data_IF_685479026212
#
_entry.id   IF_685479026212
#
_cell.length_a   1.000
_cell.length_b   1.000
_cell.length_c   1.000
_cell.angle_alpha   90.00
_cell.angle_beta   90.00
_cell.angle_gamma   90.00
#
_symmetry.space_group_name_H-M   'P 1'
#
loop_
_entity.id
_entity.type
_entity.pdbx_description
1 polymer ?
#
# COMPACT_ATOMS: atom_id res chain seq x y z
N UNK A 1 2.59 37.46 -13.77
CA UNK A 1 3.26 36.83 -11.94
C UNK A 1 5.04 35.93 -12.41
N UNK A 2 5.67 36.39 -12.37
CA UNK A 2 7.03 35.40 -12.53
C UNK A 2 7.55 35.76 -11.05
N UNK A 3 7.32 34.38 -10.49
CA UNK A 3 8.36 34.22 -8.97
C UNK A 3 9.14 33.10 -9.59
N UNK A 4 10.51 33.92 -9.51
CA UNK A 4 11.60 32.93 -9.49
C UNK A 4 11.92 32.36 -8.45
N UNK A 5 12.38 31.66 -8.04
CA UNK A 5 12.54 30.78 -6.27
C UNK A 5 13.83 30.76 -6.69
N UNK A 6 14.65 31.07 -5.76
CA UNK A 6 16.14 30.66 -5.53
C UNK A 6 16.08 30.31 -3.81
N UNK A 7 16.77 29.08 -4.22
CA UNK A 7 17.19 28.20 -2.82
C UNK A 7 18.41 28.41 -2.61
N UNK A 8 18.74 28.53 -1.62
CA UNK A 8 20.13 28.71 -1.12
C UNK A 8 20.09 27.39 -0.65
N UNK A 9 21.10 26.70 -0.10
CA UNK A 9 21.04 25.05 0.51
C UNK A 9 22.60 25.68 1.42
N UNK A 10 22.54 25.47 2.94
CA UNK A 10 23.30 25.63 4.01
C UNK A 10 23.13 24.52 4.67
N UNK A 11 24.90 24.25 4.79
CA UNK A 11 25.48 23.21 5.63
C UNK A 11 24.79 22.89 6.90
N UNK A 12 24.61 21.59 6.96
CA UNK A 12 23.76 20.80 8.23
C UNK A 12 24.97 20.42 9.03
N UNK A 13 24.99 21.73 10.29
CA UNK A 13 25.88 21.22 11.71
C UNK A 13 24.92 21.52 12.97
N UNK A 14 25.15 20.49 13.77
CA UNK A 14 24.67 20.08 15.20
C UNK A 14 24.10 21.31 16.25
N UNK A 15 22.74 21.29 16.59
CA UNK A 15 22.31 21.89 18.03
C UNK A 15 21.82 23.05 18.14
N UNK A 16 20.26 22.63 18.52
CA UNK A 16 19.60 23.89 20.25
C UNK A 16 19.68 24.74 20.66
N UNK A 17 18.67 24.99 20.72
CA UNK A 17 18.06 26.27 21.36
C UNK A 17 18.27 27.72 20.84
N UNK A 18 16.84 28.34 20.77
CA UNK A 18 16.53 30.02 21.54
C UNK A 18 16.33 30.77 20.22
N UNK A 19 15.44 31.00 20.14
CA UNK A 19 14.32 31.94 19.14
C UNK A 19 14.93 33.23 19.48
N UNK A 20 15.77 34.13 17.98
CA UNK A 20 15.87 35.32 18.27
C UNK A 20 14.74 35.86 17.07
N UNK A 21 14.95 36.82 17.82
CA UNK A 21 12.67 37.59 16.85
C UNK A 21 14.02 38.31 15.70
N UNK A 22 13.11 38.00 14.58
CA UNK A 22 13.10 38.58 13.50
C UNK A 22 12.06 39.21 13.17
N UNK A 23 12.84 40.91 13.35
CA UNK A 23 11.92 42.42 13.20
C UNK A 23 11.64 41.95 11.16
N UNK A 24 10.30 42.00 11.26
CA UNK A 24 9.57 42.42 9.63
C UNK A 24 8.89 43.49 9.46
N UNK A 25 9.06 44.79 9.27
CA UNK A 25 8.40 45.59 8.88
C UNK A 25 7.57 45.34 7.35
N UNK A 26 6.40 45.28 7.64
CA UNK A 26 5.74 45.19 6.23
C UNK A 26 4.62 45.79 6.07
N UNK A 27 5.25 46.98 5.02
CA UNK A 27 4.38 48.29 4.82
C UNK A 27 3.36 47.92 3.71
N UNK A 28 1.69 47.63 4.00
CA UNK A 28 0.57 47.42 3.14
C UNK A 28 0.09 48.31 2.41
N UNK A 29 0.17 48.29 1.39
CA UNK A 29 -0.84 49.39 0.49
C UNK A 29 -2.00 48.98 0.78
N UNK A 30 -2.94 49.62 1.57
CA UNK A 30 -4.43 49.07 0.89
C UNK A 30 -4.59 49.41 -0.41
N UNK A 31 -4.71 48.51 -1.07
CA UNK A 31 -5.84 48.93 -2.59
C UNK A 31 -7.02 48.47 -2.19
N UNK A 32 -7.89 49.45 -2.44
CA UNK A 32 -9.37 48.88 -2.16
C UNK A 32 -9.94 48.84 -4.05
N UNK A 33 -10.08 47.62 -3.71
CA UNK A 33 -10.61 46.99 -5.15
C UNK A 33 -12.22 46.51 -4.83
N UNK A 34 -13.01 47.29 -5.22
CA UNK A 34 -14.51 47.20 -4.99
C UNK A 34 -14.67 45.40 -5.53
N UNK A 35 -15.38 44.62 -4.39
CA UNK A 35 -16.12 43.57 -4.86
C UNK A 35 -17.25 43.79 -5.32
N UNK A 36 -17.30 43.68 -6.76
CA UNK A 36 -18.35 43.32 -7.14
C UNK A 36 -18.91 41.83 -7.44
N UNK A 37 -19.59 41.12 -6.67
CA UNK A 37 -20.26 39.96 -6.41
C UNK A 37 -20.86 39.61 -7.43
N UNK A 38 -20.08 38.76 -8.52
CA UNK A 38 -20.91 38.13 -9.59
C UNK A 38 -21.78 36.92 -9.08
N UNK A 39 -23.23 37.23 -9.28
CA UNK A 39 -23.46 35.65 -8.62
C UNK A 39 -22.89 34.57 -9.86
N UNK A 40 -22.36 33.49 -8.58
CA UNK A 40 -21.88 31.99 -9.66
C UNK A 40 -23.48 31.67 -10.00
N UNK A 41 -23.72 31.65 -11.44
CA UNK A 41 -24.35 30.29 -12.62
C UNK A 41 -23.87 28.92 -12.27
N UNK A 42 -24.57 28.19 -11.62
CA UNK A 42 -24.55 26.77 -11.63
C UNK A 42 -24.59 26.60 -13.31
N UNK A 43 -23.21 25.99 -13.90
CA UNK A 43 -23.18 25.70 -14.77
C UNK A 43 -23.42 24.80 -14.56
N UNK A 44 -24.76 23.57 -15.53
CA UNK A 44 -24.95 22.21 -15.03
C UNK A 44 -23.92 21.96 -16.71
N UNK A 45 -22.90 21.20 -15.91
CA UNK A 45 -21.81 20.77 -17.33
C UNK A 45 -22.89 19.58 -17.76
N UNK A 46 -22.86 19.85 -19.11
CA UNK A 46 -23.28 18.96 -20.25
C UNK A 46 -22.87 17.42 -19.82
N UNK A 47 -23.35 16.08 -19.84
CA UNK A 47 -22.73 14.95 -19.46
C UNK A 47 -21.98 14.60 -20.47
N UNK A 48 -20.71 14.61 -20.03
CA UNK A 48 -19.73 13.96 -20.83
C UNK A 48 -19.73 12.54 -21.46
N UNK A 49 -19.68 12.62 -22.65
CA UNK A 49 -19.63 11.74 -24.11
C UNK A 49 -18.76 10.68 -23.70
N UNK A 50 -19.04 9.67 -22.71
CA UNK A 50 -17.99 8.49 -22.79
C UNK A 50 -17.91 7.76 -23.96
N UNK A 51 -16.59 7.38 -24.36
CA UNK A 51 -16.55 6.55 -25.77
C UNK A 51 -15.77 5.62 -25.14
N UNK A 52 -16.72 4.59 -25.02
CA UNK A 52 -16.44 2.87 -24.72
C UNK A 52 -15.50 2.40 -25.72
N UNK A 53 -13.87 2.06 -25.07
CA UNK A 53 -13.83 1.09 -25.86
C UNK A 53 -14.10 -0.42 -26.03
N UNK A 54 -14.18 -0.71 -24.56
CA UNK A 54 -14.80 -1.85 -24.52
C UNK A 54 -16.68 -2.05 -24.04
N UNK A 55 -17.15 -2.76 -24.26
CA UNK A 55 -18.62 -2.71 -24.15
C UNK A 55 -18.63 -2.97 -22.47
N UNK A 56 -19.67 -1.99 -22.21
CA UNK A 56 -20.15 -1.86 -20.48
C UNK A 56 -20.81 -3.16 -19.96
N UNK A 57 -20.07 -4.66 -20.09
CA UNK A 57 -20.93 -5.40 -19.61
C UNK A 57 -19.97 -6.24 -19.05
N UNK A 58 -20.65 -7.23 -17.92
CA UNK A 58 -19.53 -8.02 -17.25
C UNK A 58 -18.37 -8.98 -18.19
N UNK A 59 -17.66 -9.61 -18.28
CA UNK A 59 -16.95 -10.67 -18.75
C UNK A 59 -17.69 -12.00 -17.80
N UNK A 60 -17.94 -13.18 -19.08
CA UNK A 60 -17.78 -14.42 -18.16
C UNK A 60 -16.56 -14.81 -17.69
N UNK A 61 -15.70 -14.18 -17.57
CA UNK A 61 -14.44 -15.05 -16.38
C UNK A 61 -13.88 -13.45 -15.99
N UNK A 62 -13.21 -14.17 -14.91
CA UNK A 62 -12.34 -13.33 -13.88
C UNK A 62 -10.80 -13.55 -14.01
N UNK A 63 -10.10 -12.66 -14.18
CA UNK A 63 -8.33 -13.07 -14.49
C UNK A 63 -7.71 -12.92 -12.96
N UNK A 64 -6.99 -13.79 -12.80
CA UNK A 64 -6.76 -13.98 -11.79
C UNK A 64 -4.82 -13.38 -11.58
N UNK A 65 -4.87 -12.39 -12.11
CA UNK A 65 -3.74 -11.79 -12.47
C UNK A 65 -3.07 -10.69 -11.34
N UNK A 66 -3.49 -10.49 -10.27
CA UNK A 66 -3.92 -9.85 -9.17
C UNK A 66 -3.77 -10.32 -7.65
N UNK A 67 -3.79 -11.84 -7.73
CA UNK A 67 -3.78 -12.48 -6.75
C UNK A 67 -2.32 -13.30 -6.07
N UNK A 68 -1.02 -12.73 -6.76
CA UNK A 68 0.02 -12.95 -6.62
C UNK A 68 0.58 -12.25 -5.24
N UNK A 69 0.46 -12.49 -4.33
CA UNK A 69 1.29 -11.74 -3.18
C UNK A 69 2.57 -11.93 -2.75
N UNK A 70 3.35 -11.07 -2.58
CA UNK A 70 4.38 -11.42 -2.33
C UNK A 70 4.50 -11.91 -0.79
N UNK A 71 4.44 -13.22 -0.24
CA UNK A 71 4.81 -13.78 1.28
C UNK A 71 6.10 -13.30 1.95
N UNK A 72 5.80 -12.45 2.84
CA UNK A 72 7.23 -12.60 3.95
C UNK A 72 6.69 -13.36 4.74
N UNK A 73 7.34 -13.99 5.45
CA UNK A 73 6.77 -14.67 6.57
C UNK A 73 7.97 -15.06 7.91
N UNK A 74 7.95 -15.58 9.01
CA UNK A 74 8.49 -15.62 10.26
C UNK A 74 9.48 -14.58 10.32
N UNK A 75 9.48 -12.82 10.25
CA UNK A 75 9.86 -11.81 10.55
C UNK A 75 10.28 -11.98 11.93
N UNK A 76 9.43 -12.15 13.05
CA UNK A 76 9.48 -12.46 13.91
C UNK A 76 10.63 -13.19 14.73
N UNK A 77 10.89 -14.67 14.19
CA UNK A 77 11.51 -15.85 14.38
C UNK A 77 13.10 -14.89 13.87
N UNK A 78 12.86 -14.49 12.70
CA UNK A 78 14.31 -14.07 12.53
C UNK A 78 14.51 -12.59 13.16
N UNK A 79 13.98 -11.73 13.86
CA UNK A 79 14.55 -10.92 14.27
C UNK A 79 15.03 -11.18 15.46
N UNK A 80 14.38 -12.57 16.29
CA UNK A 80 15.14 -13.26 17.65
C UNK A 80 16.18 -13.67 17.22
N UNK A 81 16.36 -14.50 16.16
CA UNK A 81 17.47 -15.24 15.86
C UNK A 81 18.68 -14.13 15.52
N UNK A 82 18.48 -13.32 14.99
CA UNK A 82 19.62 -12.31 14.68
C UNK A 82 19.89 -11.44 15.69
N UNK A 83 19.13 -11.15 16.60
CA UNK A 83 19.95 -10.61 18.04
C UNK A 83 20.52 -11.49 18.82
N UNK A 84 19.98 -13.15 19.05
CA UNK A 84 20.84 -13.43 19.29
C UNK A 84 22.47 -14.35 18.65
N UNK A 85 22.51 -14.12 17.83
CA UNK A 85 23.68 -13.76 16.93
C UNK A 85 24.04 -13.28 16.92
N UNK A 86 24.06 -11.35 16.97
CA UNK A 86 24.60 -10.29 17.20
C UNK A 86 25.62 -10.54 18.42
N UNK A 87 24.46 -11.13 19.87
CA UNK A 87 25.05 -11.09 20.95
C UNK A 87 26.63 -11.99 21.32
N UNK A 88 26.19 -12.78 19.85
CA UNK A 88 27.64 -13.94 20.33
C UNK A 88 28.25 -14.12 19.02
N UNK A 89 28.59 -13.14 18.50
CA UNK A 89 29.61 -13.04 17.71
C UNK A 89 29.30 -13.76 15.71
N UNK A 90 27.58 -13.72 15.73
CA UNK A 90 27.31 -14.98 14.77
C UNK A 90 27.67 -16.82 15.01
N UNK A 91 27.92 -16.59 16.21
CA UNK A 91 28.56 -17.81 16.94
C UNK A 91 26.68 -19.01 16.54
N UNK A 92 27.27 -20.06 16.04
CA UNK A 92 25.34 -20.90 16.24
C UNK A 92 25.32 -21.73 17.33
N UNK A 93 26.16 -22.16 17.92
CA UNK A 93 26.29 -23.07 19.24
C UNK A 93 25.39 -22.31 20.10
N UNK A 94 25.39 -21.01 20.75
CA UNK A 94 24.25 -20.53 21.78
C UNK A 94 23.13 -20.30 21.05
N UNK A 95 22.72 -20.04 19.99
CA UNK A 95 22.02 -19.28 19.34
C UNK A 95 20.63 -20.95 18.98
N UNK A 96 21.26 -22.18 19.48
CA UNK A 96 20.45 -23.33 18.88
C UNK A 96 18.90 -23.35 19.34
N UNK A 97 18.50 -22.82 20.02
CA UNK A 97 17.24 -22.13 20.71
C UNK A 97 16.15 -21.21 19.44
N UNK A 98 16.65 -20.19 19.35
CA UNK A 98 16.45 -18.90 18.47
C UNK A 98 16.27 -20.22 16.64
N UNK A 99 16.94 -20.99 16.81
CA UNK A 99 17.13 -21.96 14.94
C UNK A 99 16.29 -22.05 14.69
N UNK A 100 15.93 -23.41 16.17
CA UNK A 100 15.24 -23.66 15.64
C UNK A 100 13.80 -23.21 16.24
N UNK A 101 13.10 -22.52 16.48
CA UNK A 101 12.02 -21.86 16.24
C UNK A 101 11.61 -21.05 14.96
N UNK A 102 13.23 -20.55 14.59
CA UNK A 102 12.61 -20.04 13.20
C UNK A 102 12.27 -21.16 12.32
N UNK A 103 13.17 -22.19 11.89
CA UNK A 103 13.28 -23.59 11.33
C UNK A 103 11.77 -23.81 11.10
N UNK A 104 11.34 -24.15 12.40
CA UNK A 104 9.65 -24.53 12.60
C UNK A 104 8.87 -23.81 12.28
N UNK A 105 8.94 -22.54 12.40
CA UNK A 105 8.00 -21.33 11.36
C UNK A 105 7.86 -21.59 10.38
N UNK A 106 9.80 -21.46 9.84
CA UNK A 106 9.57 -21.92 8.15
C UNK A 106 8.90 -23.09 7.42
N UNK A 107 9.07 -24.40 8.39
CA UNK A 107 8.54 -25.42 8.34
C UNK A 107 6.64 -25.46 7.79
N UNK A 108 6.19 -24.67 9.03
CA UNK A 108 4.64 -24.71 9.32
C UNK A 108 4.61 -23.76 8.16
N UNK A 109 4.69 -22.94 7.58
CA UNK A 109 4.59 -21.42 6.32
C UNK A 109 4.68 -22.42 5.32
N UNK A 110 5.58 -22.98 5.09
CA UNK A 110 6.01 -23.92 3.57
C UNK A 110 4.72 -25.09 3.52
N UNK A 111 4.41 -25.56 4.40
CA UNK A 111 3.17 -26.76 4.30
C UNK A 111 1.61 -25.70 4.34
N UNK A 112 1.27 -24.83 4.84
CA UNK A 112 0.34 -23.86 4.84
C UNK A 112 0.50 -23.39 3.23
N UNK A 113 1.88 -23.17 2.62
CA UNK A 113 1.64 -22.66 1.45
C UNK A 113 1.32 -23.44 0.34
N UNK A 114 2.15 -24.31 0.50
CA UNK A 114 1.47 -25.94 -0.48
C UNK A 114 -0.18 -26.22 -0.19
N UNK A 115 -0.54 -26.08 1.15
CA UNK A 115 -2.40 -26.89 1.13
C UNK A 115 -2.70 -25.25 0.70
N UNK A 116 -2.66 -24.34 0.86
CA UNK A 116 -3.28 -22.85 0.44
C UNK A 116 -3.52 -23.22 -1.36
N UNK A 117 -2.02 -23.16 -1.88
CA UNK A 117 -1.58 -23.44 -3.54
C UNK A 117 -2.71 -25.06 -4.04
N UNK A 118 -2.67 -26.31 -3.10
CA UNK A 118 -3.85 -27.03 -3.89
C UNK A 118 -5.01 -26.43 -3.52
N UNK A 119 -5.36 -26.41 -2.60
CA UNK A 119 -7.12 -25.91 -1.95
C UNK A 119 -7.06 -24.79 -3.63
N UNK A 120 -6.10 -23.81 -3.56
CA UNK A 120 -6.39 -22.89 -4.74
C UNK A 120 -6.19 -23.59 -6.26
N UNK A 121 -5.87 -24.82 -6.79
CA UNK A 121 -5.29 -25.43 -7.71
C UNK A 121 -7.25 -26.51 -7.86
N UNK A 122 -7.75 -26.84 -6.63
CA UNK A 122 -8.82 -27.62 -6.72
C UNK A 122 -10.06 -26.85 -6.93
N UNK A 123 -9.89 -25.36 -6.67
CA UNK A 123 -11.46 -24.59 -6.94
C UNK A 123 -12.54 -24.52 -6.37
N UNK A 124 -12.49 -25.88 -5.33
CA UNK A 124 -13.23 -26.03 -4.00
C UNK A 124 -14.04 -24.96 -3.71
N UNK A 125 -15.62 -24.94 -4.06
CA UNK A 125 -16.17 -23.68 -3.14
C UNK A 125 -16.69 -24.31 -1.72
N UNK A 126 -16.23 -23.52 -0.81
CA UNK A 126 -16.31 -23.45 0.49
C UNK A 126 -17.80 -22.91 0.88
N UNK A 127 -18.66 -23.29 0.87
CA UNK A 127 -20.13 -22.23 1.11
C UNK A 127 -19.84 -21.18 2.71
N UNK A 128 -20.07 -19.96 2.53
CA UNK A 128 -19.98 -19.14 3.47
C UNK A 128 -18.41 -18.31 3.52
N UNK A 129 -17.80 -18.65 2.56
CA UNK A 129 -16.47 -18.05 2.38
C UNK A 129 -16.44 -16.47 1.96
N UNK A 130 -16.32 -15.45 2.44
CA UNK A 130 -15.91 -13.92 1.58
C UNK A 130 -15.15 -13.96 0.64
N UNK A 131 -14.13 -14.04 0.68
CA UNK A 131 -13.10 -14.16 -0.23
C UNK A 131 -12.55 -15.40 -0.93
N UNK A 132 -12.98 -15.26 -2.34
CA UNK A 132 -13.06 -16.38 -3.02
C UNK A 132 -11.75 -16.76 -4.23
N UNK A 133 -11.36 -17.28 -4.77
CA UNK A 133 -10.45 -17.23 -5.66
C UNK A 133 -10.92 -17.28 -6.70
N UNK A 134 -9.97 -16.11 -7.64
CA UNK A 134 -10.76 -16.36 -9.45
C UNK A 134 -10.96 -17.54 -10.19
N UNK A 135 -10.22 -18.68 -9.32
CA UNK A 135 -11.23 -20.04 -10.41
C UNK A 135 -12.18 -21.13 -9.21
N UNK A 136 -12.79 -20.23 -8.43
CA UNK A 136 -13.98 -20.52 -7.55
C UNK A 136 -14.79 -19.56 -8.07
N UNK A 137 -14.67 -18.32 -8.12
CA UNK A 137 -15.31 -17.11 -8.97
C UNK A 137 -16.16 -17.68 -10.80
N UNK A 138 -14.38 -18.08 -11.31
CA UNK A 138 -14.79 -18.86 -12.55
C UNK A 138 -16.24 -19.87 -12.84
N UNK A 139 -15.55 -20.44 -11.88
CA UNK A 139 -16.56 -21.38 -11.50
C UNK A 139 -18.11 -21.16 -11.33
N UNK A 140 -18.33 -20.26 -10.03
CA UNK A 140 -20.11 -20.18 -9.70
C UNK A 140 -20.12 -18.86 -10.76
N UNK A 141 -19.85 -18.54 -11.81
CA UNK A 141 -20.38 -17.29 -12.82
C UNK A 141 -20.63 -18.55 -14.08
N UNK A 142 -19.89 -19.19 -14.13
CA UNK A 142 -20.46 -20.35 -15.26
C UNK A 142 -21.88 -21.15 -14.81
N UNK A 143 -22.08 -20.94 -13.58
CA UNK A 143 -23.90 -21.03 -13.10
C UNK A 143 -24.79 -20.51 -13.61
N UNK A 144 -24.38 -19.04 -13.71
CA UNK A 144 -25.64 -17.41 -13.44
C UNK A 144 -24.33 -16.69 -14.67
N UNK A 145 -24.84 -17.36 -16.14
CA UNK A 145 -24.18 -16.20 -16.86
C UNK A 145 -25.49 -15.62 -16.95
N UNK A 146 -24.62 -13.79 -17.16
CA UNK A 146 -25.51 -12.95 -17.98
C UNK A 146 -25.87 -12.66 -19.14
#
# INVERSE_FOLDING_TARGET
>A
MLCDAQFVTIPVDQAAERHSGHSLTFSCKMRLFGSVLYPKTISVKEPFKFQELLPLKLKTSVSGKGDKTSDVACIQEMSVLFACLKKNEFNQTPCSNEIQSFSKCYKNFLDTKSQRKEMERKGILIHGEKKLNFKQINLLMKHYPT
#
